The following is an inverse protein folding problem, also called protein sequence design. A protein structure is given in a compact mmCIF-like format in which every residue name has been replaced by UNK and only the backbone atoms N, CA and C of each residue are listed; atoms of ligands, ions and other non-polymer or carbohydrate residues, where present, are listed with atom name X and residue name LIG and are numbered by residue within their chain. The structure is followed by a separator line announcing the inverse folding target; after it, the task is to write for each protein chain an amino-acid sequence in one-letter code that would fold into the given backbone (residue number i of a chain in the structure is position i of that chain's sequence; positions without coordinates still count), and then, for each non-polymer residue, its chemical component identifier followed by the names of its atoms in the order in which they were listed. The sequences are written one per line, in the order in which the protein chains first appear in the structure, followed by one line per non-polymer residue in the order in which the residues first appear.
data_IF_323560551965
#
_entry.id   IF_323560551965
#
_cell.length_a   1.000
_cell.length_b   1.000
_cell.length_c   1.000
_cell.angle_alpha   90.00
_cell.angle_beta   90.00
_cell.angle_gamma   90.00
#
_symmetry.space_group_name_H-M   'P 1'
#
loop_
_entity.id
_entity.type
_entity.pdbx_description
1 polymer ?
#
# COMPACT_ATOMS: atom_id res chain seq x y z
N UNK A 1 2.54 -18.26 -12.56
CA UNK A 1 2.59 -17.81 -13.85
C UNK A 1 1.03 -17.31 -14.41
N UNK A 2 1.04 -15.91 -14.83
CA UNK A 2 0.32 -15.15 -15.09
C UNK A 2 0.33 -15.58 -16.58
N UNK A 3 -1.02 -16.05 -17.68
CA UNK A 3 -0.81 -15.93 -18.68
C UNK A 3 -2.28 -14.74 -19.03
N UNK A 4 -1.34 -14.00 -19.92
CA UNK A 4 -1.90 -12.23 -20.70
C UNK A 4 -1.53 -11.31 -19.31
N UNK A 5 -1.73 -10.14 -19.57
CA UNK A 5 -1.32 -8.56 -18.87
C UNK A 5 -0.04 -8.24 -19.10
N UNK A 6 0.07 -9.27 -20.41
CA UNK A 6 2.19 -9.08 -20.76
C UNK A 6 2.22 -7.10 -20.31
N UNK A 7 1.26 -6.13 -21.01
CA UNK A 7 1.10 -4.90 -20.84
C UNK A 7 1.76 -3.99 -19.38
N UNK A 8 0.83 -4.91 -18.53
CA UNK A 8 0.50 -4.37 -16.92
C UNK A 8 1.79 -4.77 -16.42
N UNK A 9 2.15 -5.69 -16.68
CA UNK A 9 3.52 -6.79 -15.88
C UNK A 9 4.85 -6.22 -16.31
N UNK A 10 4.77 -5.50 -17.73
CA UNK A 10 5.72 -4.49 -17.96
C UNK A 10 6.04 -3.45 -17.62
N UNK A 11 4.87 -2.59 -16.95
CA UNK A 11 4.61 -1.23 -16.68
C UNK A 11 4.91 -1.54 -15.63
N UNK A 12 4.62 -2.53 -14.52
CA UNK A 12 5.09 -2.21 -12.70
C UNK A 12 6.37 -2.89 -12.68
N UNK A 13 7.32 -3.37 -13.62
CA UNK A 13 8.70 -3.69 -14.07
C UNK A 13 9.17 -2.68 -14.07
N UNK A 14 9.00 -1.95 -15.29
CA UNK A 14 9.52 -0.51 -15.61
C UNK A 14 9.35 0.32 -14.42
N UNK A 15 8.09 1.14 -13.51
CA UNK A 15 8.75 1.44 -12.51
C UNK A 15 8.56 0.85 -11.15
N UNK A 16 9.03 -0.48 -11.19
CA UNK A 16 10.33 -1.07 -10.46
C UNK A 16 11.47 -0.37 -10.36
N UNK A 17 12.08 -0.74 -11.71
CA UNK A 17 13.93 -0.18 -11.99
C UNK A 17 13.75 1.61 -11.92
N UNK A 18 12.48 2.33 -12.10
CA UNK A 18 12.50 4.04 -11.42
C UNK A 18 13.49 3.75 -10.86
N UNK A 19 14.39 5.47 -10.95
CA UNK A 19 15.40 6.36 -10.09
C UNK A 19 14.80 7.11 -8.78
N UNK A 20 13.36 6.59 -8.77
CA UNK A 20 12.30 7.40 -8.05
C UNK A 20 11.40 7.06 -7.24
N UNK A 21 11.07 7.32 -5.93
CA UNK A 21 9.99 6.82 -6.19
C UNK A 21 8.41 6.65 -6.35
N UNK A 22 7.84 5.80 -6.78
CA UNK A 22 6.50 5.57 -7.32
C UNK A 22 5.21 5.10 -6.82
N UNK A 23 4.00 6.33 -6.73
CA UNK A 23 2.80 5.87 -6.42
C UNK A 23 2.14 4.84 -7.73
N UNK A 24 1.77 3.70 -7.26
CA UNK A 24 0.87 2.83 -8.31
C UNK A 24 -0.50 2.63 -7.94
N UNK A 25 -1.61 2.94 -8.58
CA UNK A 25 -2.73 3.12 -8.01
C UNK A 25 -3.36 1.84 -9.63
N UNK A 26 -3.62 0.73 -8.75
CA UNK A 26 -4.34 -0.05 -9.84
C UNK A 26 -5.88 -0.64 -9.46
N UNK A 27 -6.87 0.04 -10.09
CA UNK A 27 -7.88 -0.43 -10.40
C UNK A 27 -8.70 -1.10 -11.54
N UNK A 28 -10.17 -1.37 -11.05
CA UNK A 28 -11.14 -1.95 -12.22
C UNK A 28 -11.98 -2.82 -11.37
N UNK A 29 -12.87 -3.50 -12.38
CA UNK A 29 -14.09 -4.07 -11.67
C UNK A 29 -13.48 -5.05 -10.34
N UNK A 30 -14.46 -5.56 -9.47
CA UNK A 30 -14.01 -6.58 -8.70
C UNK A 30 -13.78 -8.12 -9.73
N UNK A 31 -12.90 -8.51 -9.29
CA UNK A 31 -12.32 -10.31 -9.63
C UNK A 31 -11.50 -10.36 -10.54
N UNK A 32 -11.20 -9.19 -11.56
CA UNK A 32 -10.13 -9.26 -12.85
C UNK A 32 -8.80 -9.78 -12.31
N UNK A 33 -8.51 -9.89 -10.90
CA UNK A 33 -6.84 -10.36 -10.44
C UNK A 33 -6.43 -9.41 -10.00
N UNK A 34 -6.69 -8.63 -9.93
CA UNK A 34 -5.78 -7.48 -9.69
C UNK A 34 -4.53 -7.46 -8.43
N UNK A 35 -5.11 -7.78 -7.50
CA UNK A 35 -4.64 -8.76 -6.51
C UNK A 35 -3.42 -9.79 -6.79
N UNK A 36 -4.01 -10.97 -7.61
CA UNK A 36 -3.07 -11.59 -7.86
C UNK A 36 -2.00 -11.44 -9.07
N UNK A 37 -1.93 -10.25 -10.32
CA UNK A 37 -1.37 -9.73 -10.73
C UNK A 37 -0.03 -9.33 -9.88
N UNK A 38 -0.67 -7.97 -8.86
CA UNK A 38 0.75 -7.57 -8.22
C UNK A 38 1.46 -8.84 -7.45
N UNK A 39 1.06 -9.63 -7.35
CA UNK A 39 1.59 -10.57 -5.95
C UNK A 39 2.81 -11.55 -7.14
N UNK A 40 1.73 -12.27 -7.88
CA UNK A 40 2.79 -12.44 -8.84
C UNK A 40 4.10 -11.88 -9.52
N UNK A 41 3.58 -10.49 -10.19
CA UNK A 41 4.98 -9.49 -10.45
C UNK A 41 5.88 -9.70 -9.86
N UNK A 42 5.71 -9.18 -8.34
CA UNK A 42 6.84 -9.14 -7.31
C UNK A 42 7.48 -10.18 -6.72
N UNK A 43 6.36 -11.81 -7.02
CA UNK A 43 6.71 -12.78 -6.19
C UNK A 43 6.39 -13.18 -4.91
N UNK A 44 5.39 -12.48 -4.20
CA UNK A 44 5.11 -12.12 -2.86
C UNK A 44 5.98 -11.72 -1.78
N UNK A 45 6.98 -11.41 -2.79
CA UNK A 45 7.93 -10.30 -1.49
C UNK A 45 7.92 -8.86 -1.53
N UNK A 46 7.52 -8.69 -0.42
CA UNK A 46 6.45 -7.26 -0.20
C UNK A 46 7.83 -6.63 1.25
N UNK A 47 8.24 -5.21 0.95
CA UNK A 47 8.15 -4.51 2.57
C UNK A 47 7.40 -4.53 3.36
N UNK A 48 6.07 -4.07 2.76
CA UNK A 48 4.54 -4.23 3.58
C UNK A 48 4.08 -4.65 2.92
N UNK A 49 3.06 -5.57 2.96
CA UNK A 49 1.37 -5.61 2.47
C UNK A 49 0.66 -5.90 3.43
N UNK A 50 -0.73 -4.65 2.79
CA UNK A 50 -2.09 -4.94 3.97
C UNK A 50 -3.35 -5.20 3.40
N UNK A 51 -4.25 -5.62 3.78
CA UNK A 51 -5.58 -5.87 3.12
C UNK A 51 -6.30 -5.24 3.53
N UNK A 52 -7.31 -4.21 3.20
CA UNK A 52 -8.56 -3.19 3.92
C UNK A 52 -9.50 -4.22 4.51
N UNK A 53 -10.34 -4.40 4.93
CA UNK A 53 -11.44 -5.08 6.23
C UNK A 53 -12.55 -4.56 5.36
N UNK A 54 -13.46 -5.33 4.70
CA UNK A 54 -14.83 -5.23 4.10
C UNK A 54 -15.19 -4.94 5.51
N UNK A 55 -16.11 -3.79 5.84
CA UNK A 55 -17.49 -3.30 6.99
C UNK A 55 -16.71 -3.14 8.28
N UNK A 56 -15.08 -3.08 7.93
CA UNK A 56 -14.86 -2.50 9.24
C UNK A 56 -14.70 -1.34 10.00
N UNK A 57 -14.55 -0.72 11.09
CA UNK A 57 -14.63 0.76 11.44
C UNK A 57 -13.43 0.88 11.94
N UNK A 58 -12.79 2.45 11.83
CA UNK A 58 -11.64 2.61 12.05
C UNK A 58 -10.63 2.17 13.04
N UNK A 59 -10.88 1.85 13.96
CA UNK A 59 -10.42 1.12 14.76
C UNK A 59 -9.86 -0.45 14.87
N UNK A 60 -10.99 -1.04 13.62
CA UNK A 60 -10.54 -2.08 13.35
C UNK A 60 -9.47 -2.11 11.91
N UNK A 61 -9.34 -1.44 11.23
CA UNK A 61 -8.72 -1.20 10.43
C UNK A 61 -7.16 -0.86 10.63
N UNK A 62 -7.08 0.24 12.21
CA UNK A 62 -5.83 0.25 12.46
C UNK A 62 -5.70 -1.10 12.86
N UNK A 63 -6.43 -1.60 13.96
CA UNK A 63 -5.61 -3.07 14.40
C UNK A 63 -4.97 -3.73 13.79
N UNK A 64 -5.97 -4.04 12.30
CA UNK A 64 -5.08 -5.14 11.80
C UNK A 64 -3.99 -4.41 10.30
N UNK A 65 -3.91 -3.25 10.46
CA UNK A 65 -2.79 -2.83 10.29
C UNK A 65 -1.80 -2.84 10.79
N UNK A 66 -1.91 -2.87 12.28
CA UNK A 66 -0.94 -3.01 13.38
C UNK A 66 -0.45 -4.50 12.86
N UNK A 67 -1.11 -5.21 12.88
CA UNK A 67 -0.72 -6.60 12.72
C UNK A 67 -0.25 -6.98 12.15
N UNK A 68 -0.38 -6.23 10.26
CA UNK A 68 0.39 -6.26 9.18
C UNK A 68 1.47 -5.64 9.26
N UNK A 69 1.83 -4.51 10.31
CA UNK A 69 3.14 -3.96 10.70
C UNK A 69 4.10 -4.93 11.33
N UNK A 70 3.36 -5.79 12.35
CA UNK A 70 4.24 -6.46 13.16
C UNK A 70 4.57 -7.94 12.37
N UNK A 71 3.42 -8.18 11.53
CA UNK A 71 3.95 -9.40 10.45
C UNK A 71 5.15 -9.46 9.94
N UNK A 72 5.18 -8.17 9.43
CA UNK A 72 6.25 -7.44 8.30
C UNK A 72 7.73 -7.35 9.50
N UNK A 73 7.50 -7.40 10.58
CA UNK A 73 8.47 -7.14 11.69
C UNK A 73 9.08 -5.96 12.16
N UNK A 74 8.10 -5.03 12.50
CA UNK A 74 8.17 -4.21 13.31
C UNK A 74 8.14 -4.46 14.80
N UNK A 75 9.01 -4.07 15.53
CA UNK A 75 9.42 -4.37 16.85
C UNK A 75 7.91 -3.90 17.57
N UNK A 76 6.97 -4.57 18.33
CA UNK A 76 6.12 -4.38 19.41
C UNK A 76 5.41 -3.54 19.11
N UNK A 77 5.11 -3.12 18.09
CA UNK A 77 3.81 -1.75 17.51
C UNK A 77 2.74 -1.56 18.59
N UNK A 78 2.99 -0.44 19.40
CA UNK A 78 2.13 -0.35 20.56
C UNK A 78 0.42 -0.25 19.53
N UNK A 79 -0.23 0.46 20.24
CA UNK A 79 -1.23 0.30 20.20
C UNK A 79 -1.82 1.60 19.26
N UNK A 80 -2.08 1.88 17.77
CA UNK A 80 -2.39 3.07 16.88
C UNK A 80 -3.79 3.69 16.78
N UNK A 81 -3.45 4.87 17.27
CA UNK A 81 -4.93 5.55 17.57
C UNK A 81 -5.44 6.63 16.14
N UNK A 82 -4.50 6.41 14.75
CA UNK A 82 -5.16 6.95 14.10
C UNK A 82 -4.20 6.64 13.01
N UNK A 83 -4.53 7.68 11.61
CA UNK A 83 -3.80 7.06 10.42
C UNK A 83 -2.77 7.28 10.52
N UNK A 84 -2.26 8.27 10.95
CA UNK A 84 -0.66 9.40 10.97
C UNK A 84 0.30 8.32 11.65
N UNK A 85 -0.49 7.89 13.52
CA UNK A 85 0.70 6.90 13.54
C UNK A 85 0.73 5.60 12.55
N UNK A 86 -0.02 5.34 12.04
CA UNK A 86 0.19 4.17 11.33
C UNK A 86 0.82 3.99 9.97
N UNK A 87 0.94 5.38 9.52
CA UNK A 87 1.84 5.51 8.36
C UNK A 87 3.13 6.06 8.95
N UNK A 88 3.29 6.61 10.43
CA UNK A 88 4.16 6.69 10.78
C UNK A 88 5.53 5.77 11.04
N UNK A 89 4.62 4.51 11.91
CA UNK A 89 5.24 3.33 12.15
C UNK A 89 5.47 2.41 10.48
N UNK A 90 4.79 2.64 9.53
CA UNK A 90 5.34 2.40 8.10
C UNK A 90 6.70 2.46 7.99
N UNK A 91 6.59 4.02 8.20
CA UNK A 91 7.67 4.70 7.51
C UNK A 91 9.29 4.20 8.24
N UNK A 92 8.45 3.90 9.76
CA UNK A 92 9.89 3.56 10.98
C UNK A 92 10.49 1.96 10.27
N UNK A 93 9.72 1.11 9.87
CA UNK A 93 9.76 -0.65 9.53
C UNK A 93 10.67 -0.23 8.09
N UNK A 94 9.81 0.45 7.15
CA UNK A 94 10.68 0.51 5.99
C UNK A 94 11.88 1.27 6.20
N UNK A 95 11.99 2.30 6.79
CA UNK A 95 13.72 3.23 6.98
C UNK A 95 14.77 2.12 7.47
N UNK A 96 14.26 0.70 8.13
CA UNK A 96 15.05 -0.26 8.48
C UNK A 96 15.72 -1.01 7.48
N UNK A 97 14.72 -1.34 6.59
CA UNK A 97 15.34 -1.90 5.45
C UNK A 97 16.32 -1.62 4.59
N UNK A 98 17.47 -2.18 5.00
CA UNK A 98 19.15 -1.52 4.48
C UNK A 98 18.69 -1.48 3.11
N UNK A 99 18.89 -2.55 2.09
CA UNK A 99 18.90 -2.75 0.82
C UNK A 99 17.54 -2.77 -0.35
N UNK A 100 17.91 -2.72 -1.22
CA UNK A 100 16.65 -3.03 -2.58
C UNK A 100 15.52 -1.69 -2.42
N UNK A 101 15.06 -1.78 -3.22
CA UNK A 101 13.20 -0.84 -3.78
C UNK A 101 12.87 -1.68 -2.59
N UNK A 102 11.76 -1.07 -2.15
CA UNK A 102 10.78 -1.48 -1.13
C UNK A 102 9.25 -1.53 -1.46
N UNK A 103 9.19 -2.71 -1.92
CA UNK A 103 7.41 -2.84 -2.55
C UNK A 103 6.23 -2.59 -1.10
N UNK A 104 5.37 -1.47 -0.97
CA UNK A 104 4.63 -1.89 -0.02
C UNK A 104 3.21 -1.72 -1.41
N UNK A 105 2.44 -2.86 -0.56
CA UNK A 105 1.12 -3.27 -1.16
C UNK A 105 -0.03 -3.14 -0.61
N UNK A 106 -1.08 -2.26 -0.66
CA UNK A 106 -1.94 -1.66 0.12
C UNK A 106 -2.94 -2.37 -0.60
N UNK A 107 -3.95 -3.69 -0.50
CA UNK A 107 -5.25 -3.93 -1.25
C UNK A 107 -6.77 -3.57 -0.66
N UNK A 108 -7.42 -3.27 -1.26
CA UNK A 108 -8.50 -3.03 -1.02
C UNK A 108 -8.54 -1.55 -0.49
N UNK A 109 -7.62 -0.49 -0.88
CA UNK A 109 -7.89 0.44 -0.22
C UNK A 109 -8.84 1.19 0.07
N UNK A 110 -9.86 1.14 -0.81
CA UNK A 110 -11.20 1.73 -0.71
C UNK A 110 -12.04 1.67 0.62
N UNK A 111 -11.53 0.43 1.14
CA UNK A 111 -12.48 0.18 2.69
C UNK A 111 -11.42 0.64 4.18
N UNK A 112 -10.37 0.91 3.85
CA UNK A 112 -9.61 1.89 4.64
C UNK A 112 -10.14 2.95 4.76
N UNK A 113 -10.83 4.01 4.17
CA UNK A 113 -11.28 5.46 3.86
C UNK A 113 -12.51 5.05 4.98
N UNK A 114 -13.14 5.14 6.06
CA UNK A 114 -13.75 4.77 6.59
C UNK A 114 -14.49 6.26 7.03
N UNK A 115 -15.59 6.96 7.00
CA UNK A 115 -16.37 8.02 7.56
C UNK A 115 -15.35 8.65 8.87
N UNK A 116 -15.05 10.05 8.66
CA UNK A 116 -13.66 10.44 9.41
C UNK A 116 -12.62 9.87 10.08
N UNK A 117 -12.23 8.93 9.17
CA UNK A 117 -10.74 8.14 9.85
C UNK A 117 -9.63 9.03 9.32
N UNK A 118 -9.57 10.04 8.69
CA UNK A 118 -8.40 10.69 8.44
C UNK A 118 -7.04 9.97 7.42
N UNK A 119 -7.28 8.52 7.06
CA UNK A 119 -6.84 8.03 6.08
C UNK A 119 -6.10 8.69 4.71
N UNK A 120 -7.15 8.86 3.85
CA UNK A 120 -6.16 9.80 2.89
C UNK A 120 -5.63 10.78 3.31
N UNK A 121 -5.87 12.11 4.40
CA UNK A 121 -4.79 13.01 4.69
C UNK A 121 -3.39 12.08 5.32
N UNK A 122 -3.64 11.35 6.05
CA UNK A 122 -2.43 10.51 6.50
C UNK A 122 -1.59 9.30 5.37
N UNK A 123 -2.18 9.42 4.32
CA UNK A 123 -1.37 8.51 3.46
C UNK A 123 -0.66 9.90 2.47
N UNK A 124 -1.58 11.20 2.30
CA UNK A 124 -0.78 12.09 1.16
C UNK A 124 -0.04 12.70 2.21
N UNK A 125 0.42 12.74 3.30
CA UNK A 125 1.36 13.28 4.31
C UNK A 125 2.65 12.35 3.93
N UNK A 126 2.12 11.13 4.30
CA UNK A 126 3.16 9.75 4.67
C UNK A 126 3.94 10.03 3.11
N UNK A 127 2.93 9.82 1.85
CA UNK A 127 3.73 10.28 0.73
C UNK A 127 4.34 11.73 0.17
N UNK A 128 3.87 12.60 0.16
CA UNK A 128 4.63 14.16 0.27
C UNK A 128 5.64 14.22 0.83
N UNK A 129 5.49 13.88 2.27
CA UNK A 129 6.47 14.27 3.50
C UNK A 129 7.44 13.41 3.55
N UNK A 130 7.40 12.14 3.25
CA UNK A 130 8.11 10.88 3.87
C UNK A 130 8.70 10.24 2.72
N UNK A 131 7.69 9.70 1.75
CA UNK A 131 8.19 8.91 0.52
C UNK A 131 8.64 9.16 -0.70
N UNK A 132 8.54 10.34 -1.13
CA UNK A 132 8.68 10.90 -2.32
C UNK A 132 10.44 12.16 -2.20
N UNK A 133 10.92 11.73 -0.76
CA UNK A 133 11.92 12.05 -0.33
C UNK A 133 13.09 10.89 -0.43
N UNK A 134 12.79 10.04 -0.99
CA UNK A 134 13.75 8.92 -1.10
C UNK A 134 12.99 8.15 -2.29
N UNK A 135 14.14 7.63 -2.91
CA UNK A 135 14.09 6.98 -4.58
C UNK A 135 13.82 5.28 -4.49
N UNK A 136 13.67 4.80 -3.25
CA UNK A 136 13.57 3.53 -2.99
C UNK A 136 12.28 2.64 -2.94
N UNK A 137 11.06 3.84 -2.82
CA UNK A 137 9.82 3.34 -2.39
C UNK A 137 8.62 2.78 -3.82
N UNK A 138 8.34 1.69 -3.66
CA UNK A 138 7.07 1.91 -4.96
C UNK A 138 5.89 1.03 -4.06
N UNK A 139 5.13 2.51 -3.98
CA UNK A 139 4.01 2.33 -3.13
C UNK A 139 2.67 1.90 -4.18
N UNK A 140 2.09 0.68 -3.95
CA UNK A 140 1.26 0.01 -4.79
C UNK A 140 -0.22 -0.07 -4.26
N UNK A 141 -0.84 0.37 -4.77
CA UNK A 141 -2.18 0.39 -4.06
C UNK A 141 -3.30 0.61 -4.95
N UNK A 142 -4.51 -0.61 -4.54
CA UNK A 142 -5.55 -1.23 -5.19
C UNK A 142 -7.02 -1.57 -4.27
N UNK A 143 -7.65 -1.42 -5.71
CA UNK A 143 -9.22 -1.13 -4.93
C UNK A 143 -10.51 -1.57 -6.24
N UNK A 144 -11.11 -1.99 -5.71
CA UNK A 144 -12.54 -2.41 -6.19
C UNK A 144 -13.61 -1.30 -6.57
N UNK A 145 -13.41 -0.43 -5.46
CA UNK A 145 -13.96 1.01 -5.86
C UNK A 145 -13.60 2.08 -6.88
N UNK A 146 -13.78 2.07 -8.22
CA UNK A 146 -12.95 2.59 -9.12
C UNK A 146 -12.79 4.07 -9.28
N UNK A 147 -14.11 4.90 -8.76
CA UNK A 147 -14.52 6.06 -8.20
C UNK A 147 -13.84 6.48 -7.28
N UNK A 148 -13.67 5.91 -6.02
CA UNK A 148 -13.08 6.50 -4.98
C UNK A 148 -11.39 6.73 -5.48
N UNK A 149 -10.66 5.45 -5.96
CA UNK A 149 -9.46 5.84 -6.35
C UNK A 149 -9.13 6.90 -7.22
N UNK A 150 -9.94 7.25 -8.18
CA UNK A 150 -10.26 8.26 -9.34
C UNK A 150 -9.98 9.68 -8.72
N UNK A 151 -11.55 9.64 -7.73
CA UNK A 151 -11.49 10.90 -7.02
C UNK A 151 -10.58 11.52 -5.46
N UNK A 152 -9.65 10.28 -5.23
CA UNK A 152 -9.23 10.37 -4.01
C UNK A 152 -7.49 10.05 -4.07
N UNK A 153 -6.87 9.75 -5.19
CA UNK A 153 -5.54 9.84 -5.03
C UNK A 153 -5.26 10.05 -6.47
N UNK A 154 -6.48 10.07 -7.97
CA UNK A 154 -5.85 10.44 -8.95
C UNK A 154 -6.08 12.09 -9.30
#
# INVERSE_FOLDING_TARGET
MIIGRSNEQKLLKNLFQSDKSEFVAVYGRRRVGKTYLIRECFNYNFAFQHTGVQNANRDRQLEEFRKSLNNAGADSVAKIKDWFEAFDELGKLLARQKNGKKVVFIDEMPWMDTLKSDFVSALEHFWNGWATMRKDIMLIVCGSATSWIVNKLV
#
